data_IF_831648714470
#
_entry.id   IF_831648714470
#
_cell.length_a   1.000
_cell.length_b   1.000
_cell.length_c   1.000
_cell.angle_alpha   90.00
_cell.angle_beta   90.00
_cell.angle_gamma   90.00
#
_symmetry.space_group_name_H-M   'P 1'
#
loop_
_entity.id
_entity.type
_entity.pdbx_description
1 polymer ?
#
# COMPACT_ATOMS: atom_id res chain seq x y z
N UNK A 1 42.03 22.77 -10.40
CA UNK A 1 42.54 23.69 -9.60
C UNK A 1 41.77 22.84 -8.37
N UNK A 2 42.27 22.32 -7.29
CA UNK A 2 42.19 21.72 -6.32
C UNK A 2 42.12 22.60 -4.88
N UNK A 3 41.28 22.70 -4.28
CA UNK A 3 41.28 23.09 -2.84
C UNK A 3 40.87 22.32 -1.97
N UNK A 4 40.75 21.85 -1.43
CA UNK A 4 40.52 20.54 -0.01
C UNK A 4 40.89 21.45 0.95
N UNK A 5 40.47 21.91 2.16
CA UNK A 5 40.82 21.97 3.19
C UNK A 5 39.63 22.86 4.16
N UNK A 6 39.22 22.89 5.43
CA UNK A 6 39.42 21.64 6.34
C UNK A 6 38.58 21.58 7.66
N UNK A 7 38.09 20.01 8.15
CA UNK A 7 37.56 19.94 8.96
C UNK A 7 37.69 21.01 9.99
N UNK A 8 36.91 21.26 10.59
CA UNK A 8 37.73 21.74 11.89
C UNK A 8 36.92 21.13 13.50
N UNK A 9 37.01 20.21 13.73
CA UNK A 9 36.18 19.38 14.84
C UNK A 9 37.01 19.86 16.16
N UNK A 10 35.96 20.95 16.86
CA UNK A 10 36.30 21.42 17.91
C UNK A 10 35.46 20.60 19.00
N UNK A 11 36.28 19.81 19.71
CA UNK A 11 35.85 18.48 20.83
C UNK A 11 36.35 19.64 22.22
N UNK A 12 34.86 20.55 22.85
CA UNK A 12 35.07 20.84 24.05
C UNK A 12 34.86 20.01 25.11
N UNK A 13 35.33 19.29 25.80
CA UNK A 13 35.37 18.25 27.02
C UNK A 13 34.69 19.19 27.62
N UNK A 14 34.22 19.65 28.30
CA UNK A 14 33.63 20.27 29.77
C UNK A 14 33.11 19.18 30.43
N UNK A 15 33.97 18.10 31.40
CA UNK A 15 33.36 17.60 32.91
C UNK A 15 32.98 18.21 33.66
N UNK A 16 31.39 18.30 34.04
CA UNK A 16 31.16 18.73 35.46
C UNK A 16 30.67 17.72 36.03
N UNK A 17 31.24 16.94 37.46
CA UNK A 17 30.59 15.91 38.29
C UNK A 17 29.86 16.74 38.98
N UNK A 18 28.25 15.94 39.16
CA UNK A 18 27.41 16.44 40.21
C UNK A 18 26.31 15.19 40.24
N UNK A 19 26.93 14.28 41.29
CA UNK A 19 26.06 13.05 42.27
C UNK A 19 24.96 13.44 42.79
N UNK A 20 23.70 13.39 41.96
CA UNK A 20 22.52 12.83 43.02
C UNK A 20 22.17 11.83 43.23
N UNK A 21 22.36 11.57 44.22
CA UNK A 21 21.10 10.65 44.50
C UNK A 21 19.69 9.93 44.31
N UNK A 22 19.57 8.69 43.89
CA UNK A 22 18.49 8.16 44.24
C UNK A 22 16.89 8.27 44.10
N UNK A 23 16.12 8.29 43.09
CA UNK A 23 15.27 7.62 43.22
C UNK A 23 14.82 7.14 41.74
N UNK A 24 14.64 5.91 41.53
CA UNK A 24 13.86 5.58 40.86
C UNK A 24 12.17 5.09 41.50
N UNK A 25 11.29 5.70 40.86
CA UNK A 25 9.88 4.97 40.99
C UNK A 25 9.88 3.58 39.61
N UNK A 26 9.62 2.87 40.30
CA UNK A 26 9.15 1.53 39.50
C UNK A 26 7.83 1.91 39.09
N UNK A 27 7.76 2.62 37.48
CA UNK A 27 6.28 2.35 36.69
C UNK A 27 5.98 1.04 36.65
N UNK A 28 5.16 0.49 37.45
CA UNK A 28 4.35 -0.74 36.80
C UNK A 28 3.87 -0.72 35.26
N UNK A 29 4.46 -1.83 34.58
CA UNK A 29 3.90 -1.89 33.41
C UNK A 29 3.95 -1.27 32.09
N UNK A 30 4.65 -1.27 31.00
CA UNK A 30 4.44 -0.60 30.09
C UNK A 30 3.37 -0.89 29.63
N UNK A 31 1.97 0.13 28.98
CA UNK A 31 0.71 -0.48 28.41
C UNK A 31 1.30 -1.29 27.43
N UNK A 32 0.47 -2.39 27.23
CA UNK A 32 0.37 -3.00 25.97
C UNK A 32 0.29 -2.34 24.87
N UNK A 33 1.50 -1.93 24.41
CA UNK A 33 1.44 -1.70 22.71
C UNK A 33 0.58 -2.35 22.07
N UNK A 34 -0.26 -2.58 21.68
CA UNK A 34 -1.36 -3.17 20.67
C UNK A 34 -0.40 -3.50 19.30
N UNK A 35 0.17 -4.40 19.67
CA UNK A 35 0.88 -5.74 19.13
C UNK A 35 0.15 -5.66 17.47
N UNK A 36 0.08 -5.00 16.41
CA UNK A 36 -0.32 -5.19 15.74
C UNK A 36 1.06 -6.04 14.83
N UNK A 37 1.83 -6.85 15.53
CA UNK A 37 2.49 -7.63 14.89
C UNK A 37 2.22 -8.32 13.45
N UNK A 38 3.01 -8.31 12.78
CA UNK A 38 3.30 -8.28 11.22
C UNK A 38 1.75 -9.05 10.45
N UNK A 39 0.95 -8.98 9.73
CA UNK A 39 0.00 -9.77 9.34
C UNK A 39 0.76 -10.82 8.61
N UNK A 40 1.10 -11.98 8.55
CA UNK A 40 1.95 -12.71 7.63
C UNK A 40 1.80 -12.30 6.39
N UNK A 41 3.04 -12.20 5.62
CA UNK A 41 3.29 -11.48 4.46
C UNK A 41 2.34 -12.90 3.32
N UNK A 42 0.61 -12.15 2.78
CA UNK A 42 0.18 -13.11 2.82
C UNK A 42 0.62 -13.70 1.16
N UNK A 43 0.51 -15.19 1.25
CA UNK A 43 1.55 -15.81 0.13
C UNK A 43 1.06 -14.84 -1.58
N UNK A 44 2.05 -14.96 -2.23
CA UNK A 44 2.01 -14.08 -3.29
C UNK A 44 0.37 -15.05 -4.24
N UNK A 45 -0.68 -13.89 -3.76
CA UNK A 45 -1.87 -14.59 -4.15
C UNK A 45 -1.80 -14.89 -5.45
N UNK A 46 -2.20 -15.83 -5.92
CA UNK A 46 -1.41 -16.34 -7.54
C UNK A 46 -2.26 -15.44 -8.44
N UNK A 47 -2.10 -15.71 -9.71
CA UNK A 47 -2.36 -14.96 -10.78
C UNK A 47 -4.11 -14.74 -10.72
N UNK A 48 -4.06 -13.74 -11.01
CA UNK A 48 -5.72 -12.77 -10.53
C UNK A 48 -6.22 -13.89 -11.32
N UNK A 49 -7.71 -14.41 -10.56
CA UNK A 49 -8.55 -16.06 -11.03
C UNK A 49 -9.10 -15.44 -12.78
N UNK A 50 -9.09 -13.94 -13.16
CA UNK A 50 -9.38 -13.79 -14.53
C UNK A 50 -7.52 -14.56 -15.42
N UNK A 51 -6.91 -14.53 -15.08
CA UNK A 51 -5.68 -15.05 -15.75
C UNK A 51 -5.56 -16.52 -16.07
N UNK A 52 -5.78 -17.27 -15.24
CA UNK A 52 -6.05 -18.52 -14.80
C UNK A 52 -6.74 -19.05 -16.42
N UNK A 53 -7.63 -18.49 -16.57
CA UNK A 53 -8.88 -18.82 -17.74
C UNK A 53 -8.30 -18.25 -19.33
N UNK A 54 -7.46 -18.07 -19.01
CA UNK A 54 -6.64 -17.38 -20.52
C UNK A 54 -6.01 -18.50 -21.34
N UNK A 55 -5.86 -19.68 -20.98
CA UNK A 55 -4.88 -20.45 -21.04
C UNK A 55 -3.88 -19.83 -21.83
N UNK A 56 -2.64 -19.55 -20.50
CA UNK A 56 -1.64 -19.09 -21.29
C UNK A 56 -0.69 -19.73 -21.61
N UNK A 57 0.32 -19.96 -22.62
CA UNK A 57 1.20 -20.66 -22.78
C UNK A 57 2.53 -20.68 -21.44
N UNK A 58 3.59 -21.44 -21.25
CA UNK A 58 4.63 -21.43 -19.92
C UNK A 58 5.29 -19.90 -20.46
N UNK A 59 5.24 -19.22 -21.73
CA UNK A 59 6.21 -18.01 -21.99
C UNK A 59 5.47 -17.05 -21.42
N UNK A 60 4.05 -17.07 -22.03
CA UNK A 60 2.94 -15.99 -21.38
C UNK A 60 3.34 -15.90 -19.99
N UNK A 61 2.71 -17.48 -19.07
CA UNK A 61 2.59 -17.03 -17.38
C UNK A 61 4.42 -16.03 -17.02
N UNK A 62 5.47 -16.50 -17.70
CA UNK A 62 6.34 -16.11 -17.26
C UNK A 62 6.44 -14.90 -17.10
N UNK A 63 6.03 -14.14 -18.47
CA UNK A 63 6.12 -12.73 -18.28
C UNK A 63 5.30 -12.15 -17.94
N UNK A 64 3.94 -12.39 -17.08
CA UNK A 64 2.94 -11.43 -16.49
C UNK A 64 3.41 -12.22 -15.49
N UNK A 65 4.09 -13.04 -14.72
CA UNK A 65 4.52 -13.04 -13.46
C UNK A 65 5.76 -12.32 -12.82
N UNK A 66 6.77 -11.22 -14.39
CA UNK A 66 7.60 -10.78 -13.97
C UNK A 66 6.82 -9.71 -13.77
N UNK A 67 5.55 -9.54 -14.97
CA UNK A 67 4.92 -7.79 -14.60
C UNK A 67 4.54 -7.35 -13.27
N UNK A 68 3.84 -8.97 -12.73
CA UNK A 68 2.94 -8.43 -11.62
C UNK A 68 4.16 -8.53 -10.18
N UNK A 69 5.40 -8.94 -10.43
CA UNK A 69 6.58 -8.51 -9.44
C UNK A 69 6.81 -6.86 -9.37
N UNK A 70 6.81 -6.04 -10.42
CA UNK A 70 7.37 -4.68 -10.65
C UNK A 70 5.63 -4.30 -9.85
N UNK A 71 4.70 -4.61 -10.28
CA UNK A 71 3.62 -3.72 -9.31
C UNK A 71 3.30 -4.42 -8.64
N UNK A 72 3.31 -5.42 -7.66
CA UNK A 72 3.36 -6.03 -6.67
C UNK A 72 3.52 -5.05 -5.49
N UNK A 73 4.06 -4.65 -5.31
CA UNK A 73 4.87 -2.93 -4.24
C UNK A 73 4.00 -2.21 -4.13
N UNK A 74 3.95 -1.18 -5.54
CA UNK A 74 2.92 -0.10 -5.43
C UNK A 74 2.07 -0.41 -5.28
N UNK A 75 1.20 -1.43 -5.44
CA UNK A 75 -0.47 -1.81 -5.56
C UNK A 75 -0.90 -1.86 -3.98
N UNK A 76 0.13 -2.94 -3.29
CA UNK A 76 0.62 -3.27 -2.12
C UNK A 76 0.27 -2.05 -0.67
N UNK A 77 1.16 -0.74 -1.03
CA UNK A 77 1.67 0.49 -0.41
C UNK A 77 -0.03 1.03 -0.66
N UNK A 78 -0.37 1.21 -2.17
CA UNK A 78 -1.33 2.55 -2.47
C UNK A 78 -2.61 1.86 -1.70
N UNK A 79 -2.64 0.26 -1.67
CA UNK A 79 -4.20 -0.70 -0.84
C UNK A 79 -4.40 -0.04 0.75
N UNK A 80 -2.55 0.07 1.19
CA UNK A 80 -2.41 0.11 2.44
C UNK A 80 -2.93 1.45 2.87
N UNK A 81 -2.39 2.33 2.34
CA UNK A 81 -2.39 3.71 2.66
C UNK A 81 -4.15 3.79 2.11
N UNK A 82 -4.67 3.51 1.61
CA UNK A 82 -5.85 3.81 1.29
C UNK A 82 -7.31 3.56 2.45
N UNK A 83 -6.96 2.34 2.75
CA UNK A 83 -7.22 1.35 3.71
C UNK A 83 -7.10 2.32 5.30
N UNK A 84 -5.82 2.56 6.00
CA UNK A 84 -5.86 3.90 6.58
C UNK A 84 -6.45 4.67 6.61
N UNK A 85 -6.57 5.50 5.62
CA UNK A 85 -7.41 6.84 5.43
C UNK A 85 -8.83 6.35 5.71
N UNK A 86 -9.29 5.68 4.96
CA UNK A 86 -10.81 4.94 5.23
C UNK A 86 -11.24 4.87 6.26
N UNK A 87 -10.15 4.02 7.39
CA UNK A 87 -10.39 3.76 8.85
C UNK A 87 -10.54 5.18 9.16
N UNK A 88 -9.34 6.39 9.05
CA UNK A 88 -9.25 7.44 9.71
C UNK A 88 -10.60 8.21 9.20
N UNK A 89 -10.70 7.83 7.93
CA UNK A 89 -12.24 8.83 7.88
C UNK A 89 -13.58 8.43 8.59
N UNK A 90 -13.86 7.19 8.83
CA UNK A 90 -14.54 6.51 9.10
C UNK A 90 -15.04 6.83 11.05
N UNK A 91 -13.06 7.04 11.59
CA UNK A 91 -13.12 7.56 12.95
C UNK A 91 -13.38 8.95 12.91
N UNK A 92 -13.09 9.89 11.96
CA UNK A 92 -13.65 11.27 11.73
C UNK A 92 -14.81 11.70 12.08
N UNK A 93 -15.60 10.80 11.13
CA UNK A 93 -17.12 10.90 10.84
C UNK A 93 -17.75 10.06 12.39
N UNK A 94 -17.39 9.39 13.21
CA UNK A 94 -17.84 9.12 14.68
C UNK A 94 -17.61 9.71 16.17
N UNK A 95 -16.82 10.97 15.41
CA UNK A 95 -15.85 11.68 16.63
C UNK A 95 -16.84 13.33 16.36
N UNK A 96 -15.89 13.57 17.33
CA UNK A 96 -16.46 15.60 17.38
C UNK A 96 -15.86 16.49 16.65
N UNK A 97 -14.82 15.38 15.40
CA UNK A 97 -14.01 16.31 14.59
C UNK A 97 -15.25 17.46 13.70
N UNK A 98 -14.41 18.21 13.38
CA UNK A 98 -14.78 19.61 12.51
C UNK A 98 -15.41 19.06 10.86
N UNK A 99 -16.12 19.59 10.11
CA UNK A 99 -16.17 19.55 9.00
C UNK A 99 -15.41 19.50 7.82
N UNK A 100 -14.16 20.42 8.19
CA UNK A 100 -13.35 20.81 7.51
C UNK A 100 -12.22 19.70 7.52
N UNK A 101 -12.06 18.89 9.08
CA UNK A 101 -11.33 17.75 9.02
C UNK A 101 -11.99 16.64 8.15
N UNK A 102 -12.81 16.37 8.37
CA UNK A 102 -13.30 15.22 7.36
C UNK A 102 -13.43 15.43 6.12
N UNK A 103 -13.55 16.52 5.30
CA UNK A 103 -13.86 16.79 3.80
C UNK A 103 -12.38 16.44 3.61
N UNK A 104 -10.76 16.92 4.38
CA UNK A 104 -9.79 17.08 4.10
C UNK A 104 -9.22 15.80 3.69
N UNK A 105 -9.85 14.81 4.72
CA UNK A 105 -9.74 13.10 4.94
C UNK A 105 -10.03 12.52 3.59
N UNK A 106 -11.51 13.22 3.31
CA UNK A 106 -12.28 12.40 2.11
C UNK A 106 -11.75 12.73 0.75
N UNK A 107 -11.04 14.05 0.56
CA UNK A 107 -10.16 14.09 -0.21
C UNK A 107 -9.00 13.04 -0.76
N UNK A 108 -8.19 13.13 0.72
CA UNK A 108 -7.28 12.31 0.49
C UNK A 108 -7.37 10.99 0.33
N UNK A 109 -8.35 10.27 0.80
CA UNK A 109 -9.31 9.14 -0.04
C UNK A 109 -9.31 9.20 -1.34
N UNK A 110 -10.55 9.85 -1.73
CA UNK A 110 -10.18 10.31 -2.89
C UNK A 110 -8.77 9.89 -3.80
N UNK A 111 -7.82 10.78 -3.60
CA UNK A 111 -6.52 10.70 -3.92
C UNK A 111 -5.83 9.16 -4.06
N UNK A 112 -6.22 8.63 -3.15
CA UNK A 112 -5.76 7.59 -3.00
C UNK A 112 -6.18 6.32 -3.77
N UNK A 113 -7.47 6.69 -3.83
CA UNK A 113 -8.66 5.76 -4.58
C UNK A 113 -7.46 5.56 -6.28
N UNK A 114 -7.83 7.03 -6.60
CA UNK A 114 -7.14 7.45 -8.36
C UNK A 114 -5.53 6.85 -8.32
N UNK A 115 -4.83 7.07 -7.65
CA UNK A 115 -3.56 6.58 -7.30
C UNK A 115 -3.40 5.16 -7.52
N UNK A 116 -4.40 4.37 -6.96
CA UNK A 116 -4.63 2.83 -6.83
C UNK A 116 -5.05 2.27 -7.86
N UNK A 117 -6.39 3.18 -8.58
CA UNK A 117 -6.81 3.01 -10.01
C UNK A 117 -5.64 2.93 -10.88
N UNK A 118 -4.79 4.06 -11.08
CA UNK A 118 -3.84 4.81 -12.16
C UNK A 118 -2.79 2.88 -12.07
N UNK A 119 -2.64 2.68 -11.59
CA UNK A 119 -1.18 1.97 -11.22
C UNK A 119 -1.75 0.32 -11.17
N UNK A 120 -2.97 0.24 -11.25
CA UNK A 120 -3.56 -1.12 -11.41
C UNK A 120 -4.00 -1.15 -13.14
N UNK A 121 -4.28 -0.06 -13.66
CA UNK A 121 -4.33 0.21 -14.85
C UNK A 121 -3.60 -0.13 -15.83
N UNK A 122 -2.59 0.45 -15.09
CA UNK A 122 -0.74 0.57 -15.62
C UNK A 122 -0.50 -0.87 -16.08
N UNK A 123 -0.32 -1.52 -14.57
CA UNK A 123 -0.53 -3.40 -15.06
C UNK A 123 -1.48 -3.91 -15.49
N UNK A 124 -2.31 -3.64 -15.93
CA UNK A 124 -3.55 -4.21 -16.79
C UNK A 124 -3.11 -4.11 -17.94
N UNK A 125 -2.73 -2.71 -18.54
CA UNK A 125 -2.17 -2.20 -20.24
C UNK A 125 -0.46 -3.49 -20.39
N UNK A 126 0.52 -3.72 -19.61
CA UNK A 126 1.57 -4.54 -20.07
C UNK A 126 0.95 -5.87 -19.51
N UNK A 127 -0.09 -6.54 -18.92
CA UNK A 127 -0.22 -7.80 -18.49
C UNK A 127 -1.16 -8.14 -20.41
N UNK A 128 -1.92 -6.94 -20.92
CA UNK A 128 -2.60 -7.13 -22.17
C UNK A 128 -1.22 -7.48 -23.51
N UNK A 129 -0.22 -6.69 -23.30
CA UNK A 129 0.39 -6.89 -24.33
C UNK A 129 1.25 -8.26 -23.98
N UNK A 130 1.11 -9.31 -23.77
CA UNK A 130 1.58 -10.55 -23.34
C UNK A 130 0.40 -10.98 -24.31
N UNK A 131 -1.10 -10.66 -24.20
CA UNK A 131 -1.88 -11.49 -24.55
C UNK A 131 -2.15 -11.44 -26.23
N UNK A 132 -2.56 -12.73 -26.88
CA UNK A 132 -2.93 -12.32 -28.12
C UNK A 132 -4.10 -12.06 -28.72
N UNK A 133 -4.47 -11.67 -29.64
CA UNK A 133 -5.66 -10.79 -29.95
C UNK A 133 -7.02 -11.91 -29.20
N UNK A 134 -6.96 -12.94 -29.75
CA UNK A 134 -7.95 -14.01 -29.38
C UNK A 134 -8.22 -13.92 -27.64
N UNK A 135 -7.75 -14.26 -26.79
CA UNK A 135 -7.29 -13.75 -25.24
C UNK A 135 -7.98 -12.59 -24.81
N UNK A 136 -7.31 -11.68 -25.50
CA UNK A 136 -7.28 -9.81 -25.52
C UNK A 136 -9.39 -10.44 -25.28
N UNK A 137 -10.00 -10.53 -26.50
CA UNK A 137 -11.32 -10.84 -26.55
C UNK A 137 -11.90 -11.88 -25.08
N UNK A 138 -11.28 -12.55 -25.49
CA UNK A 138 -11.67 -13.17 -23.97
C UNK A 138 -11.84 -12.61 -22.60
N UNK A 139 -10.60 -11.66 -22.38
CA UNK A 139 -10.86 -11.34 -21.27
C UNK A 139 -11.40 -9.96 -21.19
N UNK A 140 -12.01 -9.29 -22.28
CA UNK A 140 -12.86 -8.09 -22.50
C UNK A 140 -14.32 -8.49 -22.10
N UNK A 141 -14.38 -9.74 -22.37
CA UNK A 141 -16.13 -10.80 -22.31
C UNK A 141 -16.24 -10.93 -20.56
N UNK A 142 -14.92 -11.47 -19.59
CA UNK A 142 -14.98 -11.87 -18.78
C UNK A 142 -14.95 -10.51 -17.50
N UNK A 143 -14.43 -9.17 -17.94
CA UNK A 143 -14.30 -8.13 -17.47
C UNK A 143 -16.04 -7.93 -17.60
N UNK A 144 -16.60 -7.55 -18.41
CA UNK A 144 -18.22 -7.41 -18.78
C UNK A 144 -19.08 -7.62 -18.10
N UNK A 145 -19.07 -9.44 -17.88
CA UNK A 145 -19.77 -10.56 -16.97
C UNK A 145 -19.62 -9.92 -15.38
N UNK A 146 -18.23 -9.94 -15.02
CA UNK A 146 -17.93 -9.58 -14.28
C UNK A 146 -18.48 -8.49 -13.15
N UNK A 147 -18.80 -7.15 -14.22
CA UNK A 147 -19.78 -5.57 -13.85
C UNK A 147 -21.17 -6.45 -13.99
N UNK A 148 -21.86 -7.14 -14.80
CA UNK A 148 -22.95 -7.62 -14.50
C UNK A 148 -23.31 -8.58 -13.24
N UNK A 149 -22.59 -9.19 -13.08
CA UNK A 149 -22.53 -10.10 -11.44
C UNK A 149 -22.57 -9.22 -10.33
N UNK A 150 -21.45 -8.01 -10.34
CA UNK A 150 -21.76 -7.22 -9.11
C UNK A 150 -23.02 -6.46 -8.68
N UNK A 151 -23.45 -5.67 -10.37
CA UNK A 151 -24.35 -5.15 -10.38
C UNK A 151 -26.05 -5.81 -9.90
N UNK A 152 -25.91 -7.71 -10.42
CA UNK A 152 -27.14 -8.05 -9.92
C UNK A 152 -27.47 -8.52 -8.61
N UNK A 153 -25.78 -8.36 -7.38
CA UNK A 153 -25.61 -9.19 -6.39
C UNK A 153 -26.00 -7.34 -5.51
N UNK A 154 -25.77 -6.40 -6.11
CA UNK A 154 -26.27 -5.09 -5.12
C UNK A 154 -27.91 -4.89 -5.67
N UNK A 155 -28.67 -5.96 -6.43
CA UNK A 155 -30.00 -5.71 -6.65
C UNK A 155 -30.63 -6.90 -5.75
N UNK A 156 -30.11 -7.09 -4.90
CA UNK A 156 -30.73 -8.29 -4.29
C UNK A 156 -30.07 -8.01 -2.78
#
# INVERSE_FOLDING_TARGET
MWLRLAFVVTVLSVTLDGASTLAVPDPLLPLAIAQNEGRPNRPDRGMPRWIEQLNLTPDQMQRMQAIRQVYQNPISQRAQALRQAETELTGLIASNADSNQIRAKHNQVLSLRQQLAQVRFESMLEMREVLTPEQRRQLAQRMTQGRQNFRHRRMR
#
